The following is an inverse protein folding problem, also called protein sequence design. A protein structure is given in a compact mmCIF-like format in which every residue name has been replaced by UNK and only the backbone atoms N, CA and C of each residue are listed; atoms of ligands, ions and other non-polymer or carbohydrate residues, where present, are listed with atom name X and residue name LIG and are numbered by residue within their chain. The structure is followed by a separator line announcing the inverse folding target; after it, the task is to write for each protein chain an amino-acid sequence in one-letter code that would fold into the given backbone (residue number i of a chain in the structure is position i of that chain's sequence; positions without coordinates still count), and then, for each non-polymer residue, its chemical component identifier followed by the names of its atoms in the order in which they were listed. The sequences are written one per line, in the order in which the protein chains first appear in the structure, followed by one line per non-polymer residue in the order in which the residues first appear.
data_IF_278295254893
#
_entry.id   IF_278295254893
#
_cell.length_a   1.000
_cell.length_b   1.000
_cell.length_c   1.000
_cell.angle_alpha   90.00
_cell.angle_beta   90.00
_cell.angle_gamma   90.00
#
_symmetry.space_group_name_H-M   'P 1'
#
loop_
_entity.id
_entity.type
_entity.pdbx_description
1 polymer ?
#
# COMPACT_ATOMS: atom_id res chain seq x y z
N UNK A 1 19.11 -8.99 6.10
CA UNK A 1 19.52 -7.60 6.13
C UNK A 1 20.89 -7.76 4.99
N UNK A 2 21.43 -8.84 4.77
CA UNK A 2 22.79 -8.74 3.74
C UNK A 2 22.74 -8.69 2.58
N UNK A 3 21.53 -8.37 1.84
CA UNK A 3 21.15 -8.33 1.27
C UNK A 3 20.68 -7.17 0.68
N UNK A 4 20.05 -6.22 1.92
CA UNK A 4 19.51 -4.85 1.43
C UNK A 4 20.34 -4.10 1.16
N UNK A 5 20.08 -3.13 -0.01
CA UNK A 5 21.16 -1.68 -0.66
C UNK A 5 21.76 -0.88 0.74
N UNK A 6 22.72 -0.98 0.42
CA UNK A 6 23.50 0.01 1.21
C UNK A 6 22.81 1.66 0.98
N UNK A 7 23.39 2.44 2.10
CA UNK A 7 23.15 4.25 1.94
C UNK A 7 23.58 4.72 0.51
N UNK A 8 25.12 4.75 0.15
CA UNK A 8 25.72 5.06 -0.97
C UNK A 8 24.23 4.37 -2.39
N UNK A 9 24.30 3.25 -2.55
CA UNK A 9 23.68 2.72 -3.35
C UNK A 9 22.14 3.04 -3.16
N UNK A 10 21.29 3.64 -2.39
CA UNK A 10 20.05 4.44 -2.15
C UNK A 10 19.85 5.91 -2.47
N UNK A 11 21.55 6.43 -1.98
CA UNK A 11 21.65 8.10 -2.70
C UNK A 11 21.80 8.37 -3.95
N UNK A 12 22.40 6.82 -4.26
CA UNK A 12 22.49 7.33 -5.95
C UNK A 12 21.00 6.91 -6.89
N UNK A 13 20.57 6.47 -6.36
CA UNK A 13 18.83 5.83 -6.81
C UNK A 13 18.03 7.01 -6.24
N UNK A 14 18.32 8.36 -5.31
CA UNK A 14 17.16 8.91 -4.96
C UNK A 14 17.66 10.21 -5.80
N UNK A 15 19.10 10.03 -6.35
CA UNK A 15 19.57 11.61 -7.16
C UNK A 15 18.52 11.14 -9.08
N UNK A 16 19.08 9.54 -8.85
CA UNK A 16 18.77 9.29 -10.31
C UNK A 16 17.01 9.04 -10.26
N UNK A 17 16.45 9.18 -9.53
CA UNK A 17 14.88 9.25 -9.09
C UNK A 17 14.74 10.85 -9.79
N UNK A 18 15.21 11.82 -8.85
CA UNK A 18 15.17 13.20 -9.11
C UNK A 18 15.73 13.83 -10.60
N UNK A 19 16.77 13.21 -10.68
CA UNK A 19 16.71 13.55 -12.56
C UNK A 19 15.92 12.80 -13.68
N UNK A 20 14.95 11.95 -13.33
CA UNK A 20 13.76 11.56 -14.06
C UNK A 20 12.81 12.28 -13.36
N UNK A 21 12.56 12.91 -12.51
CA UNK A 21 11.48 14.09 -12.54
C UNK A 21 10.30 13.34 -11.22
N UNK A 22 11.38 12.68 -10.29
CA UNK A 22 9.92 12.04 -8.93
C UNK A 22 10.23 13.27 -8.12
N UNK A 23 9.50 13.60 -7.79
CA UNK A 23 8.87 14.94 -6.73
C UNK A 23 9.05 13.76 -5.40
N UNK A 24 8.04 12.99 -4.71
CA UNK A 24 8.35 12.50 -4.01
C UNK A 24 8.41 11.16 -3.68
N UNK A 25 9.00 11.20 -2.65
CA UNK A 25 9.84 9.78 -2.24
C UNK A 25 8.85 9.18 -0.59
N UNK A 26 8.34 8.06 -1.08
CA UNK A 26 8.00 7.10 0.04
C UNK A 26 8.74 6.10 0.67
N UNK A 27 9.18 6.32 1.66
CA UNK A 27 9.96 5.62 2.71
C UNK A 27 9.20 4.37 3.31
N UNK A 28 9.40 3.54 2.62
CA UNK A 28 8.30 2.01 3.61
C UNK A 28 8.96 0.74 3.65
N UNK A 29 8.38 -0.15 3.54
CA UNK A 29 9.05 -1.61 3.51
C UNK A 29 8.29 -2.19 4.12
N UNK A 30 9.01 -2.88 5.24
CA UNK A 30 8.89 -4.07 6.07
C UNK A 30 8.33 -2.78 7.23
N UNK A 31 9.84 -2.46 8.25
CA UNK A 31 9.48 -0.90 9.18
C UNK A 31 10.89 -0.31 8.77
N UNK A 32 10.53 1.21 8.31
CA UNK A 32 12.01 1.80 7.95
C UNK A 32 12.58 2.68 9.30
N UNK A 33 11.41 2.63 10.11
CA UNK A 33 12.00 2.93 11.28
C UNK A 33 13.10 2.13 11.73
N UNK A 34 13.00 0.80 11.87
CA UNK A 34 13.71 -0.46 12.07
C UNK A 34 15.67 -0.44 11.22
N UNK A 35 15.44 0.80 10.26
CA UNK A 35 17.03 0.70 9.71
C UNK A 35 17.50 2.26 10.57
N UNK A 36 19.04 1.74 10.62
CA UNK A 36 20.25 2.42 11.46
C UNK A 36 20.51 3.95 10.44
N UNK A 37 20.25 3.61 9.09
CA UNK A 37 21.06 4.47 8.51
C UNK A 37 19.85 5.29 7.90
N UNK A 38 18.67 5.65 8.84
CA UNK A 38 17.62 5.98 8.00
C UNK A 38 17.73 7.72 8.14
N UNK A 39 18.28 8.17 8.81
CA UNK A 39 18.31 9.66 9.16
C UNK A 39 19.61 9.95 7.81
N UNK A 40 20.59 9.32 7.85
CA UNK A 40 21.33 9.38 6.07
C UNK A 40 20.65 9.35 4.86
N UNK A 41 19.67 8.66 4.67
CA UNK A 41 19.03 8.44 3.44
C UNK A 41 17.82 9.66 3.50
N UNK A 42 17.44 9.98 4.12
CA UNK A 42 16.38 11.26 4.47
C UNK A 42 17.47 12.28 3.95
N UNK A 43 18.43 12.88 4.62
CA UNK A 43 19.57 14.01 4.19
C UNK A 43 20.31 13.55 2.49
N UNK A 44 20.21 12.11 2.16
CA UNK A 44 20.82 11.81 0.68
C UNK A 44 19.18 12.25 0.04
N UNK A 45 17.73 11.99 0.64
CA UNK A 45 16.78 12.61 -0.49
C UNK A 45 16.54 13.74 -0.30
N UNK A 46 16.67 14.34 0.85
CA UNK A 46 16.65 16.54 0.68
C UNK A 46 17.78 16.65 -0.44
N UNK A 47 18.98 16.10 -0.27
CA UNK A 47 20.37 16.48 -1.07
C UNK A 47 20.24 16.11 -2.40
N UNK A 48 18.69 15.63 -2.97
CA UNK A 48 18.12 15.35 -4.03
C UNK A 48 17.10 16.26 -4.78
N UNK A 49 16.54 16.75 -3.66
CA UNK A 49 15.53 17.74 -3.40
C UNK A 49 13.88 16.89 -3.67
N UNK A 50 14.19 15.78 -3.14
CA UNK A 50 12.94 14.56 -3.26
C UNK A 50 12.11 15.01 -1.70
N UNK A 51 10.90 15.71 -2.31
CA UNK A 51 9.45 15.82 -0.69
C UNK A 51 9.43 14.15 -0.02
N UNK A 52 9.74 13.82 1.12
CA UNK A 52 10.25 12.41 1.65
C UNK A 52 9.07 12.40 2.86
N UNK A 53 7.91 10.98 2.40
CA UNK A 53 7.45 10.45 3.34
C UNK A 53 7.88 9.05 4.28
N UNK A 54 7.83 9.46 5.75
CA UNK A 54 8.23 7.93 6.01
C UNK A 54 6.46 7.39 6.58
N UNK A 55 6.62 6.16 6.00
CA UNK A 55 5.38 5.69 6.23
C UNK A 55 5.40 3.78 7.17
N UNK A 56 5.06 4.71 8.32
CA UNK A 56 5.70 3.69 9.06
C UNK A 56 4.65 3.39 10.12
N UNK A 57 4.28 1.83 11.32
CA UNK A 57 3.92 1.47 12.29
C UNK A 57 3.90 2.46 13.00
N UNK A 58 5.18 3.16 13.54
CA UNK A 58 5.47 3.63 14.56
C UNK A 58 6.21 3.26 15.87
N UNK A 59 5.87 2.02 15.83
CA UNK A 59 6.80 0.76 17.17
C UNK A 59 7.89 1.44 17.12
N UNK A 60 8.80 1.56 16.17
CA UNK A 60 9.90 1.72 16.64
C UNK A 60 10.47 2.96 16.36
N UNK A 61 9.54 4.49 16.82
CA UNK A 61 9.91 5.37 16.61
C UNK A 61 10.20 5.65 18.08
N UNK A 62 10.85 6.73 18.65
CA UNK A 62 11.03 7.51 19.83
C UNK A 62 10.99 8.75 19.40
N UNK A 63 10.56 9.84 20.17
CA UNK A 63 11.02 11.57 20.40
C UNK A 63 12.17 12.02 19.96
N UNK A 64 12.97 11.04 20.61
CA UNK A 64 14.04 11.07 20.14
C UNK A 64 14.76 11.32 18.46
N UNK A 65 14.19 9.97 18.06
CA UNK A 65 14.36 9.77 16.86
C UNK A 65 13.64 10.89 16.12
N UNK A 66 12.73 10.83 16.36
CA UNK A 66 11.84 11.96 15.48
C UNK A 66 12.20 13.37 15.14
N UNK A 67 13.45 13.55 16.53
CA UNK A 67 13.86 15.13 16.19
C UNK A 67 15.19 15.01 15.36
N UNK A 68 15.69 13.19 15.54
CA UNK A 68 16.70 13.56 14.58
C UNK A 68 16.59 13.37 12.74
N UNK A 69 15.28 13.15 12.57
CA UNK A 69 14.72 12.77 11.58
C UNK A 69 13.95 14.66 10.68
N UNK A 70 13.79 15.01 12.19
CA UNK A 70 13.53 16.40 11.62
C UNK A 70 14.65 17.60 11.21
N UNK A 71 15.76 17.28 11.78
CA UNK A 71 17.15 17.65 11.27
C UNK A 71 17.17 17.34 10.58
N UNK A 72 17.36 16.53 10.16
CA UNK A 72 18.07 15.37 8.88
C UNK A 72 16.99 15.75 7.33
N UNK A 73 15.77 16.49 7.67
CA UNK A 73 14.84 17.50 6.75
C UNK A 73 13.83 16.12 6.32
N UNK A 74 13.32 15.53 7.18
CA UNK A 74 12.31 14.71 6.85
C UNK A 74 10.92 15.69 6.72
N UNK A 75 9.98 15.57 5.56
CA UNK A 75 9.32 16.33 5.22
C UNK A 75 7.50 15.57 5.56
N UNK A 76 7.44 14.47 6.07
CA UNK A 76 5.99 14.44 6.24
C UNK A 76 6.08 12.71 7.30
N UNK A 77 5.29 12.62 7.92
CA UNK A 77 4.86 11.35 8.41
C UNK A 77 3.15 10.74 8.05
N UNK A 78 3.53 9.03 7.55
CA UNK A 78 2.33 8.56 7.46
C UNK A 78 2.26 7.77 8.06
N UNK A 79 1.36 7.84 9.45
CA UNK A 79 1.15 6.78 10.53
C UNK A 79 0.27 5.69 10.06
N UNK A 80 0.54 4.30 10.56
CA UNK A 80 -0.28 2.97 9.83
C UNK A 80 -1.35 3.05 11.20
N UNK A 81 -2.65 2.66 11.29
CA UNK A 81 -3.13 2.64 12.63
C UNK A 81 -4.42 1.19 11.65
N UNK A 82 -3.89 0.00 12.59
CA UNK A 82 -5.00 -1.53 12.13
C UNK A 82 -6.64 -1.26 12.60
N UNK A 83 -6.93 -0.94 13.81
CA UNK A 83 -8.36 -0.46 14.54
C UNK A 83 -8.01 0.32 15.48
N UNK A 84 -9.40 0.93 15.65
CA UNK A 84 -9.85 2.16 16.61
C UNK A 84 -9.77 1.91 18.09
N UNK A 85 -9.88 0.69 18.16
CA UNK A 85 -9.67 -0.23 19.85
C UNK A 85 -8.27 -0.63 19.97
N UNK A 86 -7.90 -0.49 21.25
CA UNK A 86 -6.94 -1.42 21.59
C UNK A 86 -6.75 -2.63 20.94
N UNK A 87 -7.95 -3.55 21.66
CA UNK A 87 -7.95 -5.13 21.64
C UNK A 87 -8.03 -5.47 19.70
N UNK A 88 -8.31 -4.85 18.96
CA UNK A 88 -8.41 -4.77 17.86
C UNK A 88 -7.49 -4.83 17.11
N UNK A 89 -6.79 -3.01 17.20
CA UNK A 89 -6.07 -2.59 16.45
C UNK A 89 -4.60 -3.85 17.10
N UNK A 90 -4.06 -4.43 18.37
CA UNK A 90 -3.14 -5.19 18.74
C UNK A 90 -3.26 -6.70 18.10
N UNK A 91 -4.43 -7.18 18.06
CA UNK A 91 -4.52 -7.92 17.09
C UNK A 91 -4.67 -8.29 15.73
N UNK A 92 -4.94 -7.44 15.10
CA UNK A 92 -4.41 -6.97 13.69
C UNK A 92 -3.18 -7.18 13.33
N UNK A 93 -2.44 -5.92 13.90
CA UNK A 93 -1.20 -5.85 14.08
C UNK A 93 0.08 -7.16 15.13
N UNK A 94 -0.65 -7.79 15.29
CA UNK A 94 0.30 -8.79 16.32
C UNK A 94 1.11 -8.37 17.33
N UNK A 95 0.96 -6.97 18.11
CA UNK A 95 1.13 -6.40 18.87
C UNK A 95 0.98 -5.69 19.93
N UNK A 96 0.80 -6.33 21.26
CA UNK A 96 0.35 -6.04 22.25
C UNK A 96 0.29 -4.84 22.66
N UNK A 97 -0.07 -3.60 23.34
CA UNK A 97 -0.07 -2.30 23.39
C UNK A 97 0.74 -1.74 22.19
N UNK A 98 0.50 -2.01 20.71
CA UNK A 98 0.43 -1.43 19.68
C UNK A 98 -0.48 0.21 19.69
N UNK A 99 -1.62 -0.39 20.05
CA UNK A 99 -2.40 1.05 19.74
C UNK A 99 -2.04 2.09 20.60
N UNK A 100 -1.70 1.96 21.70
CA UNK A 100 -1.33 3.11 23.03
C UNK A 100 -0.12 3.53 22.20
N UNK A 101 1.12 2.47 22.23
CA UNK A 101 2.46 2.92 21.75
C UNK A 101 2.28 4.18 19.95
N UNK A 102 0.98 3.78 19.04
CA UNK A 102 0.57 4.47 17.82
C UNK A 102 0.10 5.87 18.43
N UNK A 103 -0.84 5.97 19.54
CA UNK A 103 -1.17 7.78 19.98
C UNK A 103 -0.01 7.98 20.65
N UNK A 104 0.26 7.27 21.08
CA UNK A 104 2.09 8.20 22.10
C UNK A 104 2.68 8.94 21.31
N UNK A 105 3.08 8.41 19.99
CA UNK A 105 4.02 8.42 18.53
C UNK A 105 3.35 9.47 17.58
N UNK A 106 2.21 9.45 17.60
CA UNK A 106 1.29 10.40 16.99
C UNK A 106 1.41 11.92 17.55
N UNK A 107 1.46 11.70 18.90
CA UNK A 107 1.42 13.18 19.80
C UNK A 107 2.95 13.31 19.54
N UNK A 108 4.31 12.64 19.66
CA UNK A 108 5.40 12.92 19.61
C UNK A 108 5.53 13.70 17.93
N UNK A 109 5.12 13.01 17.00
CA UNK A 109 5.02 13.63 15.63
C UNK A 109 4.72 14.47 15.63
N UNK A 110 3.53 14.91 16.11
CA UNK A 110 2.48 16.70 16.16
C UNK A 110 3.34 17.81 17.20
N UNK A 111 4.18 17.22 18.16
CA UNK A 111 4.99 17.75 19.30
C UNK A 111 6.08 18.26 18.54
N UNK A 112 7.19 17.78 17.51
CA UNK A 112 8.18 18.10 16.61
C UNK A 112 7.38 19.01 15.48
N UNK A 113 6.18 18.73 14.85
CA UNK A 113 5.08 19.65 14.18
C UNK A 113 5.37 19.01 12.72
N UNK A 114 5.53 17.75 12.26
CA UNK A 114 5.77 17.35 11.06
C UNK A 114 3.96 17.11 10.67
N UNK A 115 3.74 17.54 9.93
CA UNK A 115 2.18 16.93 9.16
C UNK A 115 2.42 15.47 8.95
N UNK A 116 0.47 15.46 9.18
CA UNK A 116 0.12 14.01 9.52
C UNK A 116 -0.50 13.29 8.87
N UNK A 117 -0.59 12.05 8.23
CA UNK A 117 -1.20 11.35 7.30
C UNK A 117 -1.56 10.12 8.13
N UNK A 118 -2.76 10.13 8.79
CA UNK A 118 -3.24 8.62 9.11
C UNK A 118 -3.68 7.59 8.03
N UNK A 119 -2.98 6.47 8.08
CA UNK A 119 -3.84 5.31 7.53
C UNK A 119 -4.05 4.33 7.72
N UNK A 120 -5.42 3.46 7.30
CA UNK A 120 -6.38 3.12 7.75
C UNK A 120 -6.61 1.85 6.73
N UNK A 121 -6.38 0.64 6.79
CA UNK A 121 -6.44 -0.53 6.23
C UNK A 121 -7.58 -0.74 6.70
N UNK A 122 -9.10 -0.92 5.56
CA UNK A 122 -10.34 -1.39 6.38
C UNK A 122 -10.77 -2.83 5.64
N UNK A 123 -10.90 -3.78 6.51
CA UNK A 123 -11.67 -5.46 6.27
C UNK A 123 -12.70 -5.19 7.05
N UNK A 124 -13.49 -6.27 6.90
CA UNK A 124 -14.34 -7.24 7.73
C UNK A 124 -14.34 -6.28 8.88
N UNK A 125 -13.91 -6.96 9.91
CA UNK A 125 -13.55 -6.75 10.75
C UNK A 125 -13.73 -5.17 11.92
N UNK A 126 -13.25 -4.04 11.04
CA UNK A 126 -13.22 -2.64 11.28
C UNK A 126 -13.33 -1.35 10.25
N UNK A 127 -14.62 -2.20 9.24
CA UNK A 127 -15.11 -1.21 8.61
C UNK A 127 -15.97 0.07 9.58
N UNK A 128 -16.75 -0.89 10.21
CA UNK A 128 -17.96 0.13 11.39
C UNK A 128 -16.81 1.16 12.01
N UNK A 129 -15.58 1.13 12.32
CA UNK A 129 -14.73 1.75 12.96
C UNK A 129 -14.56 3.34 12.21
N UNK A 130 -15.02 3.24 10.94
CA UNK A 130 -14.49 4.33 9.97
C UNK A 130 -15.15 6.01 10.94
N UNK A 131 -16.15 5.69 11.70
CA UNK A 131 -16.42 7.32 12.39
C UNK A 131 -15.04 7.36 13.42
N UNK A 132 -14.90 6.40 13.88
CA UNK A 132 -14.22 6.77 14.97
C UNK A 132 -12.53 6.65 14.63
N UNK A 133 -11.96 6.30 13.46
CA UNK A 133 -11.12 6.37 12.77
C UNK A 133 -11.03 8.28 12.20
N UNK A 134 -11.76 8.38 11.78
CA UNK A 134 -11.95 9.90 11.47
C UNK A 134 -11.94 11.02 12.84
N UNK A 135 -12.69 10.27 14.01
CA UNK A 135 -12.42 11.24 15.02
C UNK A 135 -10.71 11.49 15.73
N UNK A 136 -10.31 9.73 15.97
CA UNK A 136 -8.55 9.81 15.94
C UNK A 136 -8.16 10.99 14.96
N UNK A 137 -8.35 10.58 13.73
CA UNK A 137 -7.65 11.42 12.53
C UNK A 137 -7.37 13.11 12.89
N UNK A 138 -8.83 13.70 13.70
CA UNK A 138 -8.85 14.71 14.34
C UNK A 138 -7.71 15.36 15.58
N UNK A 139 -8.08 14.11 16.56
CA UNK A 139 -7.74 14.01 17.43
C UNK A 139 -5.89 14.19 17.51
N UNK A 140 -5.36 13.86 16.72
CA UNK A 140 -4.32 13.43 16.35
C UNK A 140 -3.40 14.79 15.57
N UNK A 141 -4.43 16.06 15.38
CA UNK A 141 -4.00 16.69 14.40
C UNK A 141 -3.36 16.36 12.94
N UNK A 142 -4.35 14.98 12.27
CA UNK A 142 -4.05 14.91 11.02
C UNK A 142 -4.57 15.64 10.01
N UNK A 143 -3.83 16.68 9.15
CA UNK A 143 -4.27 16.80 7.80
C UNK A 143 -5.08 16.24 7.02
N UNK A 144 -4.72 14.87 6.71
CA UNK A 144 -5.25 14.09 5.79
C UNK A 144 -5.33 12.37 6.70
N UNK A 145 -6.27 11.59 5.56
CA UNK A 145 -6.72 10.21 6.39
C UNK A 145 -6.62 9.36 5.27
N UNK A 146 -5.85 8.69 5.02
CA UNK A 146 -6.18 7.46 3.60
C UNK A 146 -6.59 6.48 4.18
N UNK A 147 -7.88 6.03 4.19
CA UNK A 147 -9.33 4.83 3.92
C UNK A 147 -8.45 3.87 2.96
N UNK A 148 -8.09 3.06 3.49
CA UNK A 148 -8.14 2.08 1.67
C UNK A 148 -9.06 0.86 2.22
N UNK A 149 -9.10 -0.12 1.42
CA UNK A 149 -9.88 -1.14 1.75
C UNK A 149 -8.66 -2.59 1.42
N UNK A 150 -9.20 -3.20 2.18
CA UNK A 150 -7.74 -3.97 1.82
C UNK A 150 -8.13 -4.83 0.44
N UNK A 151 -6.70 -5.01 0.04
CA UNK A 151 -6.40 -5.16 -1.43
C UNK A 151 -6.02 -7.01 -1.76
N UNK A 152 -6.16 -8.19 -2.16
CA UNK A 152 -6.58 -9.82 -1.73
C UNK A 152 -5.05 -9.86 -2.38
N UNK A 153 -3.95 -9.48 -1.98
CA UNK A 153 -2.19 -10.10 -2.39
C UNK A 153 -1.47 -10.54 -0.87
N UNK A 154 -0.61 -11.20 -1.43
CA UNK A 154 0.00 -11.65 -0.33
C UNK A 154 -0.85 -12.44 1.00
N UNK A 155 -0.41 -11.95 2.03
CA UNK A 155 -0.80 -12.63 3.78
C UNK A 155 -2.46 -12.26 3.55
N UNK A 156 -2.93 -11.09 3.05
CA UNK A 156 -4.30 -10.44 2.82
C UNK A 156 -5.14 -11.80 2.13
N UNK A 157 -4.55 -12.06 0.83
CA UNK A 157 -4.90 -13.33 -0.18
C UNK A 157 -5.07 -14.88 0.93
N UNK A 158 -4.16 -14.87 1.50
CA UNK A 158 -4.33 -15.91 2.62
C UNK A 158 -5.42 -15.86 3.60
N UNK A 159 -6.24 -14.66 3.90
CA UNK A 159 -6.55 -14.36 5.11
C UNK A 159 -8.45 -13.64 4.47
N UNK A 160 -8.14 -14.42 3.34
CA UNK A 160 -9.76 -13.70 2.83
C UNK A 160 -11.09 -14.07 3.53
N UNK A 161 -10.96 -14.91 4.02
CA UNK A 161 -12.22 -15.66 5.16
C UNK A 161 -12.85 -14.83 6.51
N UNK A 162 -11.68 -14.36 6.90
CA UNK A 162 -11.44 -13.44 8.00
C UNK A 162 -11.31 -11.93 7.57
N UNK A 163 -10.84 -11.17 6.27
CA UNK A 163 -10.94 -9.97 5.88
C UNK A 163 -11.89 -9.76 4.91
N UNK A 164 -12.68 -10.40 3.93
CA UNK A 164 -13.43 -10.05 3.06
C UNK A 164 -14.62 -9.29 3.74
N UNK A 165 -15.11 -8.19 3.12
CA UNK A 165 -16.08 -7.80 3.58
C UNK A 165 -17.62 -7.69 2.85
N UNK A 166 -18.86 -7.74 3.26
CA UNK A 166 -20.00 -8.15 2.93
C UNK A 166 -19.95 -6.68 1.52
N UNK A 167 -20.76 -7.24 0.49
CA UNK A 167 -21.17 -6.12 -0.07
C UNK A 167 -21.70 -4.90 0.73
N UNK A 168 -22.65 -5.23 1.88
CA UNK A 168 -23.62 -4.15 2.28
C UNK A 168 -22.50 -3.40 3.00
N UNK A 169 -21.32 -3.66 3.71
CA UNK A 169 -20.54 -3.18 4.52
C UNK A 169 -19.75 -1.75 3.98
N UNK A 170 -19.50 -2.63 2.70
CA UNK A 170 -18.74 -1.88 1.49
C UNK A 170 -19.41 -0.91 1.23
N UNK A 171 -21.10 -1.18 1.05
CA UNK A 171 -21.44 0.16 0.28
C UNK A 171 -21.83 1.44 1.42
N UNK A 172 -21.88 0.51 2.52
CA UNK A 172 -21.99 1.55 4.13
C UNK A 172 -20.64 2.94 4.06
N UNK A 173 -20.01 1.73 4.20
CA UNK A 173 -18.52 2.30 4.46
C UNK A 173 -18.88 3.71 3.18
N UNK A 174 -18.51 3.46 1.94
CA UNK A 174 -18.87 4.16 1.22
C UNK A 174 -19.68 5.33 1.59
N UNK A 175 -20.74 5.17 1.56
CA UNK A 175 -21.84 6.52 2.28
C UNK A 175 -21.41 7.13 3.78
N UNK A 176 -20.64 6.61 4.39
CA UNK A 176 -20.15 7.33 5.70
C UNK A 176 -19.02 7.81 5.00
N UNK A 177 -18.09 7.75 4.38
CA UNK A 177 -16.69 8.62 3.80
C UNK A 177 -17.41 9.57 3.11
N UNK A 178 -18.41 9.45 2.19
CA UNK A 178 -18.99 10.44 1.17
C UNK A 178 -19.26 11.46 2.13
N UNK A 179 -20.46 11.12 3.22
CA UNK A 179 -20.64 12.30 4.23
C UNK A 179 -19.51 13.20 4.75
N UNK A 180 -18.73 12.19 5.33
CA UNK A 180 -17.16 12.86 5.99
C UNK A 180 -16.36 13.88 4.99
N UNK A 181 -16.35 13.47 3.71
CA UNK A 181 -15.80 14.37 2.91
C UNK A 181 -16.58 15.77 2.93
N UNK A 182 -17.73 15.72 3.05
CA UNK A 182 -18.47 16.85 3.19
C UNK A 182 -18.71 17.81 4.33
N UNK A 183 -18.78 17.07 5.57
CA UNK A 183 -18.77 18.00 6.62
C UNK A 183 -17.45 18.54 7.19
N UNK A 184 -16.64 17.62 6.54
CA UNK A 184 -14.69 17.74 7.17
C UNK A 184 -14.34 18.55 6.15
N UNK A 185 -14.83 18.95 4.58
CA UNK A 185 -14.22 19.67 3.64
C UNK A 185 -13.28 20.89 4.48
N UNK A 186 -12.39 21.00 4.38
CA UNK A 186 -11.50 22.39 4.64
C UNK A 186 -10.68 22.08 5.84
N UNK A 187 -11.24 21.06 6.73
CA UNK A 187 -10.23 20.67 8.10
C UNK A 187 -9.61 19.47 7.49
N UNK A 188 -10.36 18.24 6.94
CA UNK A 188 -9.48 16.86 7.23
C UNK A 188 -9.43 16.22 5.60
N UNK A 189 -8.25 16.06 4.65
CA UNK A 189 -8.48 15.81 3.77
C UNK A 189 -8.48 13.94 3.46
N UNK A 190 -9.57 13.51 3.17
CA UNK A 190 -10.09 11.69 2.94
C UNK A 190 -10.20 11.41 2.13
N UNK A 191 -8.79 10.81 1.77
CA UNK A 191 -8.45 9.57 0.17
C UNK A 191 -9.66 7.99 0.96
N UNK A 192 -9.99 8.08 -0.19
CA UNK A 192 -10.68 6.64 -0.02
C UNK A 192 -10.39 5.90 -0.96
N UNK A 193 -9.81 4.84 -0.95
CA UNK A 193 -9.72 4.11 -1.78
C UNK A 193 -10.69 2.68 -1.38
N UNK A 194 -11.58 2.48 -2.30
CA UNK A 194 -13.09 1.55 -1.70
C UNK A 194 -12.50 -0.10 -2.51
N UNK A 195 -12.76 -0.85 -2.28
CA UNK A 195 -12.53 -2.67 -2.68
C UNK A 195 -13.30 -2.22 -4.31
N UNK A 196 -12.89 -3.05 -5.23
CA UNK A 196 -13.69 -3.22 -6.27
C UNK A 196 -13.92 -4.89 -6.68
N UNK A 197 -14.04 -5.46 -5.93
CA UNK A 197 -14.54 -6.83 -6.05
C UNK A 197 -15.99 -6.94 -6.07
N UNK A 198 -16.35 -5.93 -5.19
CA UNK A 198 -17.76 -5.87 -5.66
C UNK A 198 -18.76 -5.18 -6.52
N UNK A 199 -17.36 -4.22 -7.61
CA UNK A 199 -17.87 -3.37 -8.84
C UNK A 199 -18.02 -4.35 -10.03
N UNK A 200 -18.46 -3.67 -10.87
CA UNK A 200 -18.44 -3.91 -12.60
C UNK A 200 -17.87 -3.40 -13.27
N UNK A 201 -16.38 -2.45 -12.85
CA UNK A 201 -15.67 -2.17 -13.47
C UNK A 201 -14.48 -1.89 -12.73
N UNK A 202 -13.50 -2.17 -13.38
CA UNK A 202 -11.91 -2.22 -13.17
C UNK A 202 -11.03 -0.74 -12.95
N UNK A 203 -10.58 -0.35 -11.57
CA UNK A 203 -9.76 0.75 -11.74
C UNK A 203 -8.44 0.41 -12.73
N UNK A 204 -8.18 1.86 -13.02
CA UNK A 204 -6.64 2.34 -13.50
C UNK A 204 -5.34 1.70 -13.04
N UNK A 205 -4.93 0.62 -13.48
CA UNK A 205 -3.74 0.05 -12.64
C UNK A 205 -2.71 1.55 -12.15
N UNK A 206 -2.46 2.07 -10.75
CA UNK A 206 -1.86 2.95 -10.93
C UNK A 206 -1.52 3.95 -11.62
N UNK A 207 -2.62 4.83 -12.19
CA UNK A 207 -2.50 5.77 -13.43
C UNK A 207 -1.60 4.66 -14.58
N UNK A 208 -0.91 4.15 -14.70
CA UNK A 208 -1.23 3.03 -16.06
C UNK A 208 0.46 2.76 -15.44
N UNK A 209 0.37 1.54 -16.02
CA UNK A 209 1.72 0.02 -15.41
C UNK A 209 2.90 1.05 -15.71
N UNK A 210 3.51 1.21 -14.73
CA UNK A 210 5.12 1.70 -15.02
C UNK A 210 4.80 3.31 -15.93
N UNK A 211 3.91 4.11 -15.85
CA UNK A 211 3.70 5.40 -15.99
C UNK A 211 3.90 6.47 -14.89
N UNK A 212 3.83 6.53 -13.67
CA UNK A 212 3.08 7.35 -12.94
C UNK A 212 4.13 7.52 -11.67
N UNK A 213 5.11 6.19 -11.10
CA UNK A 213 5.87 5.40 -10.06
C UNK A 213 6.07 4.39 -10.27
N UNK A 214 7.35 4.30 -9.84
CA UNK A 214 8.03 3.06 -9.77
C UNK A 214 8.16 2.80 -7.94
N UNK A 215 8.65 1.13 -7.89
CA UNK A 215 9.29 1.02 -6.20
C UNK A 215 10.10 -0.05 -6.31
N UNK A 216 11.34 0.76 -5.34
CA UNK A 216 12.71 0.17 -4.94
C UNK A 216 12.32 -0.39 -4.21
N UNK A 217 12.63 -1.75 -3.87
CA UNK A 217 12.18 -2.85 -3.30
C UNK A 217 14.13 -3.13 -2.24
N UNK A 218 14.18 -3.61 -1.24
CA UNK A 218 15.15 -3.22 0.00
C UNK A 218 16.53 -4.01 -0.95
N UNK A 219 16.19 -4.96 -1.37
CA UNK A 219 17.41 -5.85 -2.43
C UNK A 219 17.49 -5.12 -3.59
N UNK A 220 16.86 -3.83 -4.03
CA UNK A 220 17.16 -3.61 -5.02
C UNK A 220 16.89 -3.34 -6.66
N UNK A 221 15.27 -4.53 -6.04
CA UNK A 221 14.75 -4.83 -7.53
C UNK A 221 14.03 -3.82 -7.61
N UNK A 222 14.27 -3.28 -9.25
CA UNK A 222 13.18 -1.78 -9.78
C UNK A 222 11.77 -2.49 -10.11
N UNK A 223 10.52 -2.05 -9.27
CA UNK A 223 8.93 -2.88 -10.23
C UNK A 223 8.48 -1.64 -10.22
N UNK A 224 7.40 -1.53 -11.81
CA UNK A 224 6.18 -0.83 -11.97
C UNK A 224 5.35 -0.59 -10.74
N UNK A 225 5.36 -1.43 -9.78
CA UNK A 225 4.31 -1.66 -9.01
C UNK A 225 4.52 -2.17 -7.73
N UNK A 226 4.42 -1.97 -6.51
CA UNK A 226 4.66 -2.70 -5.27
C UNK A 226 4.20 -4.35 -5.23
N UNK A 227 3.04 -4.89 -6.14
CA UNK A 227 2.41 -6.07 -6.29
C UNK A 227 3.29 -6.86 -7.33
N UNK A 228 3.57 -6.34 -8.99
CA UNK A 228 4.46 -6.76 -9.79
C UNK A 228 5.06 -8.10 -9.30
N UNK A 229 5.98 -8.08 -8.38
CA UNK A 229 6.24 -9.49 -8.27
C UNK A 229 5.75 -10.50 -7.99
N UNK A 230 4.17 -10.23 -7.51
CA UNK A 230 3.28 -11.61 -7.97
C UNK A 230 3.02 -12.03 -9.37
N UNK A 231 3.72 -11.87 -10.18
CA UNK A 231 3.82 -12.15 -11.72
C UNK A 231 4.91 -12.83 -11.66
N UNK A 232 4.88 -13.90 -12.03
CA UNK A 232 5.90 -15.00 -11.58
C UNK A 232 6.93 -15.18 -13.18
N UNK A 233 6.19 -14.53 -14.40
CA UNK A 233 7.30 -14.19 -15.41
C UNK A 233 8.10 -13.12 -15.71
N UNK A 234 7.77 -12.29 -14.88
CA UNK A 234 8.23 -10.79 -15.50
C UNK A 234 9.97 -10.85 -14.23
N UNK A 235 10.53 -10.51 -15.43
CA UNK A 235 12.62 -10.42 -14.28
C UNK A 235 12.85 -8.63 -14.24
N UNK A 236 12.88 -8.52 -13.31
CA UNK A 236 12.73 -6.85 -12.41
C UNK A 236 14.48 -6.77 -12.31
N UNK A 237 14.96 -5.83 -13.27
CA UNK A 237 16.23 -5.41 -13.02
C UNK A 237 16.65 -4.72 -11.61
N UNK A 238 17.63 -4.50 -11.28
CA UNK A 238 18.54 -3.96 -9.95
C UNK A 238 19.03 -2.77 -10.20
N UNK A 239 18.98 -1.69 -8.91
CA UNK A 239 19.60 -0.55 -9.51
C UNK A 239 21.09 -0.53 -9.10
N UNK A 240 21.46 -2.02 -8.70
CA UNK A 240 22.77 -2.04 -8.50
C UNK A 240 24.03 -2.31 -9.92
N UNK A 241 22.95 -3.11 -10.54
CA UNK A 241 23.65 -3.51 -11.58
C UNK A 241 23.15 -2.18 -13.25
N UNK A 242 21.96 -1.30 -13.17
CA UNK A 242 21.70 -0.75 -14.22
C UNK A 242 21.18 0.47 -13.54
N UNK A 243 21.05 2.03 -14.16
CA UNK A 243 20.63 3.23 -13.65
C UNK A 243 19.45 2.99 -13.74
N UNK A 244 18.47 3.38 -13.16
CA UNK A 244 17.08 3.92 -12.89
C UNK A 244 16.54 4.07 -14.06
N UNK A 245 17.39 5.23 -14.96
CA UNK A 245 16.58 5.47 -16.42
C UNK A 245 16.45 4.78 -17.16
N UNK A 246 17.80 3.94 -16.80
CA UNK A 246 17.34 2.62 -18.36
C UNK A 246 16.63 1.54 -17.85
N UNK A 247 16.36 0.99 -16.56
CA UNK A 247 15.35 0.45 -16.05
C UNK A 247 14.24 1.55 -16.71
N UNK A 248 13.79 2.33 -16.06
CA UNK A 248 12.54 2.74 -15.89
C UNK A 248 12.03 2.93 -17.97
N UNK A 249 12.99 3.48 -18.72
CA UNK A 249 12.45 3.21 -19.82
C UNK A 249 12.71 1.70 -20.87
N UNK A 250 13.81 1.41 -20.71
CA UNK A 250 14.14 0.14 -21.31
C UNK A 250 13.78 -1.34 -20.34
N UNK A 251 13.07 -1.09 -19.03
CA UNK A 251 13.31 -2.58 -18.35
C UNK A 251 12.94 -3.23 -18.91
N UNK A 252 12.47 -4.77 -19.37
CA UNK A 252 11.33 -5.30 -19.64
C UNK A 252 10.21 -5.87 -18.76
N UNK A 253 9.94 -5.42 -17.45
CA UNK A 253 9.42 -5.64 -16.73
C UNK A 253 8.15 -4.38 -16.54
N UNK A 254 8.79 -2.92 -16.72
CA UNK A 254 8.18 -1.60 -17.45
C UNK A 254 7.56 -2.08 -18.62
N UNK A 255 7.80 -2.00 -19.12
CA UNK A 255 7.19 -2.19 -20.81
C UNK A 255 6.14 -3.86 -20.99
N UNK A 256 6.29 -4.59 -20.25
CA UNK A 256 5.57 -5.26 -20.28
C UNK A 256 4.07 -5.31 -20.75
N UNK A 257 3.39 -4.30 -19.98
CA UNK A 257 2.31 -3.86 -19.79
C UNK A 257 2.14 -2.56 -20.39
N UNK A 258 2.97 -1.46 -20.93
CA UNK A 258 2.92 -0.15 -21.62
C UNK A 258 2.34 -0.45 -22.63
N UNK A 259 1.76 0.48 -23.35
CA UNK A 259 0.70 0.47 -24.91
C UNK A 259 -0.25 -0.94 -24.32
N UNK A 260 -1.00 -1.06 -25.57
CA UNK A 260 -1.97 -1.82 -25.26
C UNK A 260 -1.90 -3.88 -26.41
N UNK A 261 -0.68 -3.60 -26.80
CA UNK A 261 0.25 -4.83 -27.67
C UNK A 261 -0.54 -5.84 -26.29
N UNK A 262 -0.34 -6.01 -25.17
CA UNK A 262 -0.63 -7.12 -24.25
C UNK A 262 -2.04 -7.43 -23.88
N UNK A 263 -2.78 -6.35 -24.23
CA UNK A 263 -4.74 -6.58 -24.00
C UNK A 263 -5.63 -7.35 -24.74
N UNK A 264 -6.10 -8.19 -24.52
CA UNK A 264 -7.38 -8.68 -24.83
C UNK A 264 -8.30 -8.49 -25.63
N UNK A 265 -8.75 -9.21 -27.01
CA UNK A 265 -9.14 -8.56 -27.91
C UNK A 265 -10.57 -7.65 -27.48
N UNK A 266 -11.35 -7.85 -26.19
CA UNK A 266 -12.18 -7.75 -25.46
C UNK A 266 -11.85 -6.07 -24.65
N UNK A 267 -10.31 -6.11 -24.40
CA UNK A 267 -10.05 -4.63 -23.56
C UNK A 267 -9.46 -3.61 -24.99
N UNK A 268 -9.04 -4.24 -25.76
CA UNK A 268 -8.45 -3.34 -27.19
C UNK A 268 -9.72 -2.71 -28.08
N UNK A 269 -10.62 -3.60 -28.07
CA UNK A 269 -12.27 -2.94 -28.48
C UNK A 269 -13.45 -2.10 -27.87
N UNK A 270 -12.66 -2.19 -26.56
CA UNK A 270 -13.42 -1.44 -25.73
C UNK A 270 -13.58 0.11 -25.42
N UNK A 271 -14.84 0.60 -25.34
CA UNK A 271 -14.76 1.94 -25.28
C UNK A 271 -14.14 2.69 -24.01
N UNK A 272 -14.13 1.72 -23.05
CA UNK A 272 -13.62 2.37 -21.87
C UNK A 272 -12.11 2.14 -21.99
N UNK A 273 -11.30 1.40 -22.82
CA UNK A 273 -9.98 1.24 -23.31
C UNK A 273 -8.68 2.38 -22.44
N UNK A 274 -9.75 3.62 -23.03
CA UNK A 274 -8.76 4.88 -22.17
C UNK A 274 -8.81 4.93 -20.75
N UNK A 275 -9.92 4.99 -20.24
CA UNK A 275 -10.20 5.03 -19.08
C UNK A 275 -9.94 4.38 -17.77
N UNK A 276 -9.61 2.49 -18.08
CA UNK A 276 -9.53 1.84 -17.20
C UNK A 276 -8.22 0.52 -17.30
N UNK A 277 -8.09 0.83 -19.10
CA UNK A 277 -6.85 0.51 -19.44
C UNK A 277 -6.40 -0.99 -19.29
N UNK A 278 -7.18 -2.10 -18.80
CA UNK A 278 -7.68 -3.33 -18.46
C UNK A 278 -7.22 -3.41 -17.26
N UNK A 279 -7.31 -2.54 -16.39
CA UNK A 279 -7.54 -2.66 -15.27
C UNK A 279 -6.05 -3.46 -14.17
N UNK A 280 -6.17 -3.87 -13.14
CA UNK A 280 -5.28 -4.60 -12.73
C UNK A 280 -4.41 -5.95 -12.79
N UNK A 281 -3.15 -5.87 -13.23
CA UNK A 281 -2.12 -6.83 -13.92
C UNK A 281 -2.15 -7.67 -12.94
N UNK A 282 -1.54 -7.36 -11.85
CA UNK A 282 -1.78 -8.64 -10.28
C UNK A 282 -2.88 -8.94 -9.94
N UNK A 283 -3.91 -8.13 -9.92
CA UNK A 283 -5.45 -8.78 -9.64
C UNK A 283 -5.64 -9.66 -11.05
N UNK A 284 -5.94 -9.96 -11.80
CA UNK A 284 -5.63 -10.41 -13.33
C UNK A 284 -4.76 -11.88 -12.68
N UNK A 285 -3.58 -11.96 -12.26
CA UNK A 285 -2.96 -12.82 -12.23
C UNK A 285 -3.20 -13.53 -10.79
N UNK A 286 -3.29 -12.68 -9.52
CA UNK A 286 -3.88 -13.44 -8.83
C UNK A 286 -5.13 -14.12 -8.72
N UNK A 287 -6.20 -13.63 -9.31
CA UNK A 287 -7.54 -14.11 -9.39
C UNK A 287 -7.43 -15.34 -10.93
N UNK A 288 -6.84 -15.21 -11.88
CA UNK A 288 -6.94 -16.30 -12.74
C UNK A 288 -6.21 -16.97 -13.23
N UNK A 289 -4.51 -16.34 -12.55
CA UNK A 289 -3.37 -17.24 -13.31
C UNK A 289 -2.83 -16.64 -14.49
N UNK A 290 -3.75 -15.81 -15.01
CA UNK A 290 -3.36 -14.75 -16.30
C UNK A 290 -3.13 -13.63 -16.09
N UNK A 291 -1.55 -13.20 -16.21
CA UNK A 291 -1.85 -11.43 -16.46
C UNK A 291 -2.16 -10.76 -17.38
N UNK A 292 -2.12 -11.13 -18.28
CA UNK A 292 -2.74 -10.65 -19.68
C UNK A 292 -4.65 -11.32 -19.86
N UNK A 293 -5.04 -11.66 -19.00
CA UNK A 293 -6.64 -11.61 -18.83
C UNK A 293 -7.56 -10.31 -18.52
N UNK A 294 -8.60 -10.39 -19.46
CA UNK A 294 -9.25 -9.54 -18.93
C UNK A 294 -9.51 -9.31 -17.51
N UNK A 295 -9.23 -8.00 -17.18
CA UNK A 295 -9.59 -7.55 -15.20
C UNK A 295 -10.77 -8.57 -14.60
N UNK A 296 -10.95 -9.49 -13.82
CA UNK A 296 -12.04 -10.23 -13.21
C UNK A 296 -13.10 -9.33 -12.57
N UNK A 297 -12.71 -8.15 -12.34
CA UNK A 297 -13.74 -7.44 -11.91
C UNK A 297 -14.68 -6.74 -13.17
N UNK A 298 -14.19 -6.68 -13.89
CA UNK A 298 -14.72 -6.52 -15.25
C UNK A 298 -15.87 -7.13 -15.52
N UNK A 299 -17.20 -6.37 -15.90
CA UNK A 299 -18.18 -7.22 -16.31
C UNK A 299 -18.53 -8.02 -17.56
N UNK A 300 -17.41 -7.36 -18.22
CA UNK A 300 -16.92 -8.17 -19.62
C UNK A 300 -15.85 -9.39 -19.55
N UNK A 301 -15.42 -9.26 -18.55
CA UNK A 301 -14.19 -10.91 -18.27
C UNK A 301 -15.65 -11.93 -18.22
N UNK A 302 -14.33 -12.91 -18.66
CA UNK A 302 -15.79 -14.02 -18.51
C UNK A 302 -15.44 -14.76 -16.79
N UNK A 303 -14.67 -14.19 -16.22
CA UNK A 303 -14.07 -14.54 -14.45
C UNK A 303 -14.83 -14.02 -13.97
N UNK A 304 -15.76 -12.90 -14.17
CA UNK A 304 -15.79 -12.02 -13.40
C UNK A 304 -17.72 -12.43 -12.34
N UNK A 305 -18.24 -13.20 -12.95
CA UNK A 305 -19.04 -13.72 -12.01
C UNK A 305 -18.63 -15.03 -10.80
N UNK A 306 -17.59 -15.62 -11.68
CA UNK A 306 -16.75 -16.47 -10.28
C UNK A 306 -15.99 -15.87 -9.44
N UNK A 307 -15.60 -14.90 -9.62
CA UNK A 307 -14.75 -14.16 -8.54
C UNK A 307 -15.82 -13.33 -7.97
N UNK A 308 -16.72 -12.87 -8.22
CA UNK A 308 -18.08 -12.49 -7.53
C UNK A 308 -18.66 -13.59 -6.36
N UNK A 309 -18.77 -14.47 -7.03
CA UNK A 309 -19.34 -15.86 -6.03
C UNK A 309 -18.35 -16.36 -5.12
N UNK A 310 -16.95 -16.28 -5.56
CA UNK A 310 -15.79 -16.54 -4.37
C UNK A 310 -15.97 -15.28 -3.56
N UNK A 311 -15.99 -13.91 -3.75
CA UNK A 311 -16.39 -12.66 -2.99
C UNK A 311 -17.00 -13.05 -1.77
N UNK A 312 -18.45 -13.56 -2.49
CA UNK A 312 -19.46 -13.91 -1.86
C UNK A 312 -19.37 -14.51 -0.77
N UNK A 313 -18.59 -16.07 -1.40
CA UNK A 313 -18.23 -16.91 -0.60
C UNK A 313 -17.77 -16.72 0.24
N UNK A 314 -16.47 -16.05 0.75
CA UNK A 314 -15.65 -15.74 1.61
C UNK A 314 -16.11 -14.47 2.32
N UNK A 315 -17.41 -13.89 1.95
CA UNK A 315 -17.72 -12.76 2.65
C UNK A 315 -18.98 -13.50 3.57
N UNK A 316 -19.31 -14.69 3.50
CA UNK A 316 -20.04 -15.55 4.07
C UNK A 316 -19.57 -16.03 5.52
N UNK A 317 -18.36 -15.99 5.53
CA UNK A 317 -17.70 -16.78 7.17
C UNK A 317 -17.88 -15.66 7.97
N UNK A 318 -18.13 -16.37 9.37
CA UNK A 318 -17.86 -15.65 10.31
C UNK A 318 -16.94 -14.56 10.72
N UNK A 319 -17.33 -13.71 11.73
CA UNK A 319 -15.83 -12.63 12.26
C UNK A 319 -15.05 -13.73 13.16
N UNK A 320 -15.45 -15.14 13.57
CA UNK A 320 -14.43 -16.01 13.97
C UNK A 320 -13.53 -16.50 13.50
N UNK A 321 -13.49 -16.29 12.21
CA UNK A 321 -12.33 -17.28 11.70
C UNK A 321 -11.03 -16.69 12.23
N UNK A 322 -9.91 -17.16 12.13
CA UNK A 322 -9.05 -16.80 12.84
C UNK A 322 -7.91 -16.81 11.74
N UNK A 323 -7.17 -15.68 12.22
CA UNK A 323 -5.77 -15.06 10.96
C UNK A 323 -5.09 -15.84 10.92
N UNK A 324 -4.32 -15.74 9.75
CA UNK A 324 -3.07 -16.25 9.70
C UNK A 324 -1.91 -14.74 9.55
N UNK A 325 -1.12 -15.45 10.51
CA UNK A 325 0.10 -14.39 10.66
C UNK A 325 0.98 -14.98 9.70
N UNK A 326 2.02 -13.79 9.53
CA UNK A 326 3.69 -14.10 8.88
C UNK A 326 4.51 -14.46 9.99
N UNK A 327 4.93 -15.43 10.12
CA UNK A 327 6.29 -15.93 10.78
C UNK A 327 7.67 -15.52 10.37
N UNK A 328 8.01 -14.95 11.16
CA UNK A 328 9.55 -14.22 11.42
C UNK A 328 10.43 -15.50 10.33
N UNK A 329 11.04 -15.30 9.60
CA UNK A 329 12.08 -16.35 9.33
C UNK A 329 13.09 -16.76 10.50
N UNK A 330 12.97 -18.05 11.20
CA UNK A 330 13.54 -18.74 12.04
C UNK A 330 13.05 -19.38 13.23
N UNK A 331 11.87 -19.08 12.70
CA UNK A 331 11.10 -19.66 13.87
C UNK A 331 10.44 -21.11 13.34
N UNK A 332 10.18 -21.38 12.29
CA UNK A 332 10.10 -22.78 11.73
C UNK A 332 10.80 -24.04 12.43
N UNK A 333 11.53 -24.15 13.25
CA UNK A 333 12.01 -24.84 13.78
C UNK A 333 11.76 -25.75 14.93
N UNK A 334 10.84 -25.41 16.10
CA UNK A 334 10.48 -25.48 17.10
C UNK A 334 8.86 -26.39 17.15
N UNK A 335 8.34 -26.25 16.03
CA UNK A 335 6.83 -26.60 15.59
C UNK A 335 6.55 -28.19 15.53
N UNK A 336 8.05 -28.86 15.41
CA UNK A 336 7.83 -30.23 15.02
C UNK A 336 8.62 -31.67 16.18
N UNK A 337 8.23 -30.97 17.44
CA UNK A 337 7.84 -32.46 18.50
C UNK A 337 7.01 -32.32 19.33
#
# INVERSE_FOLDING_TARGET
MDQELDTATWARAFQEAADLGVLQLHLSGGEPATRRDLVDLIRAARDAELYTNLITSGIGLTEKRLAELDEAGLDHVQLSLQGTTPELADEIGGYKGGFQRKMQVAKWIGDVGFPITLNVVLHRRNLHQIPRALEIAQEIGARRIEIATVQFHGWALSNRDALMPTREQAQDAIKIVNRARKELKGRLVIDFVPADYHDQLPKRCMGGWGTTGLNIAPDGQVLPCHAAQTIPHLKFDNVRDRSLPDIWYNGSAFNAYRGDHWMSDTCKSCDRKEIDFGGCRCQAMALTGDPNATDPVCAKSPHHIAVKEQAYAHAAHGDDVPLTYRQAPGKLADAAE
#
